data_IF_147030296197
#
_entry.id   IF_147030296197
#
_cell.length_a   1.000
_cell.length_b   1.000
_cell.length_c   1.000
_cell.angle_alpha   90.00
_cell.angle_beta   90.00
_cell.angle_gamma   90.00
#
_symmetry.space_group_name_H-M   'P 1'
#
loop_
_entity.id
_entity.type
_entity.pdbx_description
1 polymer ?
#
# COMPACT_ATOMS: atom_id res chain seq x y z
N UNK A 1 -12.81 55.29 1.61
CA UNK A 1 -11.81 54.62 0.89
C UNK A 1 -11.45 53.25 0.87
N UNK A 2 -11.67 52.35 0.73
CA UNK A 2 -11.41 51.98 -1.01
C UNK A 2 -13.02 51.63 -1.70
N UNK A 3 -13.20 51.90 -3.10
CA UNK A 3 -14.08 50.95 -3.79
C UNK A 3 -13.07 49.90 -4.76
N UNK A 4 -13.34 48.82 -4.74
CA UNK A 4 -12.69 47.69 -5.25
C UNK A 4 -13.24 47.52 -6.56
N UNK A 5 -13.46 47.42 -7.44
CA UNK A 5 -13.69 47.16 -9.32
C UNK A 5 -13.22 45.98 -9.25
N UNK A 6 -13.77 44.99 -9.57
CA UNK A 6 -13.74 43.56 -10.28
C UNK A 6 -13.63 43.88 -11.52
N UNK A 7 -12.71 43.92 -12.42
CA UNK A 7 -12.74 43.93 -14.04
C UNK A 7 -12.79 42.19 -14.25
N UNK A 8 -13.51 42.29 -15.22
CA UNK A 8 -14.17 40.83 -16.04
C UNK A 8 -13.09 40.90 -17.17
N UNK A 9 -12.69 40.21 -17.00
CA UNK A 9 -11.67 39.62 -17.93
C UNK A 9 -12.40 38.42 -19.38
N UNK A 10 -12.71 38.66 -20.53
CA UNK A 10 -13.12 38.17 -21.73
C UNK A 10 -12.37 37.18 -22.16
N UNK A 11 -12.38 35.50 -21.68
CA UNK A 11 -11.77 34.56 -22.38
C UNK A 11 -12.14 34.31 -23.69
N UNK A 12 -11.40 34.46 -25.15
CA UNK A 12 -12.02 33.99 -26.26
C UNK A 12 -11.03 32.95 -26.27
N UNK A 13 -12.49 32.01 -26.91
CA UNK A 13 -11.78 30.69 -26.99
C UNK A 13 -12.08 30.67 -28.55
N UNK A 14 -10.50 30.15 -28.83
CA UNK A 14 -10.41 29.68 -30.45
C UNK A 14 -9.87 28.02 -30.90
N UNK A 15 -11.63 27.89 -30.99
CA UNK A 15 -11.36 26.20 -31.96
C UNK A 15 -10.42 25.88 -33.45
N UNK A 16 -9.45 25.69 -33.43
CA UNK A 16 -8.80 24.95 -34.67
C UNK A 16 -9.34 23.26 -34.77
N UNK A 17 -10.24 22.74 -35.44
CA UNK A 17 -9.60 21.37 -35.27
C UNK A 17 -8.88 21.05 -37.00
N UNK A 18 -8.83 19.22 -37.19
CA UNK A 18 -8.64 18.95 -38.23
C UNK A 18 -8.76 17.36 -37.91
N UNK A 19 -9.75 17.27 -39.21
CA UNK A 19 -10.51 15.73 -39.34
C UNK A 19 -9.57 14.71 -40.22
N UNK A 20 -9.94 13.90 -39.82
CA UNK A 20 -9.23 12.65 -41.13
C UNK A 20 -8.65 12.06 -40.78
N UNK A 21 -8.30 10.38 -40.98
CA UNK A 21 -9.46 9.72 -42.13
C UNK A 21 -8.99 8.10 -41.70
N UNK A 22 -9.84 7.25 -41.55
CA UNK A 22 -10.09 5.51 -42.11
C UNK A 22 -8.23 4.71 -42.60
N UNK A 23 -8.20 3.10 -42.39
CA UNK A 23 -9.28 2.45 -42.71
C UNK A 23 -8.60 1.49 -42.29
N UNK A 24 -9.27 -0.09 -41.82
CA UNK A 24 -9.18 -1.57 -42.00
C UNK A 24 -8.21 -1.95 -43.17
N UNK A 25 -7.61 -2.85 -42.89
CA UNK A 25 -7.27 -4.10 -43.45
C UNK A 25 -6.71 -5.01 -42.83
N UNK A 26 -7.33 -6.60 -42.50
CA UNK A 26 -7.73 -7.45 -42.92
C UNK A 26 -6.53 -8.75 -43.53
N UNK A 27 -6.95 -9.81 -42.92
CA UNK A 27 -6.77 -11.18 -43.11
C UNK A 27 -5.47 -11.68 -43.26
N UNK A 28 -5.00 -12.92 -42.37
CA UNK A 28 -4.79 -14.23 -42.59
C UNK A 28 -5.52 -14.90 -43.67
N UNK A 29 -5.43 -16.75 -43.86
CA UNK A 29 -4.45 -16.99 -43.90
C UNK A 29 -3.68 -18.38 -44.89
N UNK A 30 -3.64 -19.57 -45.20
CA UNK A 30 -3.11 -20.69 -43.95
C UNK A 30 -2.09 -21.46 -44.82
N UNK A 31 -1.49 -22.67 -44.17
CA UNK A 31 -0.98 -23.35 -44.71
C UNK A 31 -0.04 -24.32 -43.38
N UNK A 32 -0.77 -25.67 -43.08
CA UNK A 32 -0.82 -26.96 -43.18
C UNK A 32 -0.35 -28.18 -44.21
N UNK A 33 0.81 -28.50 -42.88
CA UNK A 33 1.25 -29.79 -43.19
C UNK A 33 1.15 -31.12 -42.16
N UNK A 34 0.34 -31.59 -42.09
CA UNK A 34 0.27 -33.35 -41.83
C UNK A 34 1.76 -34.30 -41.37
N UNK A 35 1.90 -34.87 -40.21
CA UNK A 35 1.46 -36.52 -39.84
C UNK A 35 2.54 -37.12 -38.79
N UNK A 36 2.14 -38.05 -37.81
CA UNK A 36 2.11 -39.43 -38.13
C UNK A 36 4.20 -38.99 -36.62
N UNK A 37 3.87 -40.00 -35.89
CA UNK A 37 3.76 -41.12 -35.12
C UNK A 37 4.41 -42.44 -35.48
N UNK A 38 4.96 -42.73 -34.39
CA UNK A 38 5.71 -44.24 -33.79
C UNK A 38 6.18 -44.37 -32.50
N UNK A 39 5.17 -45.16 -32.05
CA UNK A 39 5.45 -45.94 -30.55
C UNK A 39 6.39 -46.93 -30.49
N UNK A 40 7.61 -46.78 -29.39
CA UNK A 40 8.00 -47.98 -28.49
C UNK A 40 8.59 -49.21 -28.92
N UNK A 41 9.12 -50.08 -27.87
CA UNK A 41 10.85 -50.11 -27.29
C UNK A 41 11.00 -51.92 -27.50
N UNK A 42 12.10 -52.48 -26.79
CA UNK A 42 12.94 -52.02 -25.51
C UNK A 42 14.13 -52.87 -25.45
N UNK A 43 15.45 -52.75 -24.88
CA UNK A 43 16.01 -54.12 -24.45
C UNK A 43 17.19 -54.03 -23.21
N UNK A 44 17.07 -54.48 -22.08
CA UNK A 44 17.65 -54.61 -20.98
C UNK A 44 19.24 -54.95 -21.17
N UNK A 45 20.23 -54.96 -20.06
CA UNK A 45 20.71 -56.01 -19.90
C UNK A 45 21.89 -55.38 -18.37
N UNK A 46 21.93 -55.17 -17.19
CA UNK A 46 22.77 -55.85 -16.37
C UNK A 46 24.02 -55.99 -16.44
N UNK A 47 25.23 -55.17 -16.31
CA UNK A 47 26.30 -56.28 -15.80
C UNK A 47 27.30 -55.48 -14.76
N UNK A 48 26.90 -56.32 -14.03
CA UNK A 48 28.17 -56.12 -12.32
C UNK A 48 29.60 -56.45 -13.27
N UNK A 49 30.57 -54.86 -12.58
CA UNK A 49 32.40 -55.44 -12.23
C UNK A 49 32.28 -55.24 -11.21
N UNK A 50 32.70 -56.26 -9.94
CA UNK A 50 33.41 -56.25 -8.98
C UNK A 50 34.67 -56.37 -9.40
N UNK A 51 35.91 -55.45 -8.36
CA UNK A 51 37.27 -55.68 -8.05
C UNK A 51 37.90 -54.88 -9.13
N UNK A 52 38.73 -53.67 -7.66
CA UNK A 52 39.69 -53.43 -7.46
C UNK A 52 39.29 -52.52 -6.29
N UNK A 53 40.02 -52.99 -5.01
CA UNK A 53 39.99 -52.29 -3.81
C UNK A 53 41.83 -52.17 -4.00
N UNK A 54 42.39 -51.20 -4.74
CA UNK A 54 42.99 -50.37 -4.90
C UNK A 54 43.32 -49.41 -3.40
N UNK A 55 44.53 -50.12 -2.46
CA UNK A 55 44.39 -48.81 -1.13
C UNK A 55 44.02 -47.17 -1.42
N UNK A 56 43.56 -46.79 -1.46
CA UNK A 56 43.53 -45.23 -1.56
C UNK A 56 45.33 -44.57 -1.51
N UNK A 57 45.26 -43.92 -2.20
CA UNK A 57 46.48 -43.41 -2.12
C UNK A 57 46.57 -42.34 -1.38
N UNK A 58 47.25 -42.69 -0.19
CA UNK A 58 47.30 -41.55 1.76
C UNK A 58 46.63 -40.08 0.80
N UNK A 59 47.04 -39.97 -0.31
CA UNK A 59 46.82 -38.25 -0.33
C UNK A 59 45.13 -38.34 -0.48
N UNK A 60 44.28 -39.64 -1.11
CA UNK A 60 42.89 -39.93 -1.40
C UNK A 60 42.07 -40.18 -0.21
N UNK A 61 42.68 -40.60 0.98
CA UNK A 61 41.81 -40.83 2.31
C UNK A 61 40.97 -39.76 2.33
N UNK A 62 39.54 -40.37 2.65
CA UNK A 62 38.41 -39.57 3.11
C UNK A 62 37.55 -40.25 3.74
N UNK A 63 38.00 -39.70 5.80
CA UNK A 63 37.79 -40.36 6.55
C UNK A 63 36.39 -40.20 7.11
N UNK A 64 36.00 -39.02 7.01
CA UNK A 64 34.24 -38.97 7.11
C UNK A 64 33.13 -39.04 6.01
N UNK A 65 33.59 -39.48 4.95
CA UNK A 65 32.52 -39.31 3.92
C UNK A 65 32.04 -38.76 3.24
N UNK A 66 32.49 -37.20 3.55
CA UNK A 66 31.40 -36.18 2.92
C UNK A 66 32.02 -35.83 1.30
N UNK A 67 32.69 -36.48 0.96
CA UNK A 67 33.59 -35.66 -0.54
C UNK A 67 34.56 -35.03 -0.55
N UNK A 68 35.47 -34.90 0.37
CA UNK A 68 36.52 -33.88 0.65
C UNK A 68 37.82 -34.98 1.04
N UNK A 69 38.91 -35.01 0.54
CA UNK A 69 40.05 -35.77 1.02
C UNK A 69 40.68 -34.87 2.25
N UNK A 70 41.06 -36.22 3.29
CA UNK A 70 42.32 -35.10 4.58
C UNK A 70 43.02 -34.72 4.00
N UNK A 71 43.95 -33.98 2.33
CA UNK A 71 44.24 -33.35 2.14
C UNK A 71 43.60 -32.53 1.77
N UNK A 72 42.79 -32.07 1.35
CA UNK A 72 42.07 -30.68 0.85
C UNK A 72 41.16 -30.42 1.87
N UNK A 73 40.92 -30.99 3.31
CA UNK A 73 40.34 -30.31 4.44
C UNK A 73 41.46 -29.63 5.08
N UNK A 74 42.43 -30.71 5.44
CA UNK A 74 44.04 -29.85 5.82
C UNK A 74 44.39 -28.40 5.51
N UNK A 75 43.65 -27.95 4.01
CA UNK A 75 44.21 -26.72 2.84
C UNK A 75 42.83 -25.69 2.96
N UNK A 76 41.91 -26.34 3.84
CA UNK A 76 40.27 -25.56 3.88
C UNK A 76 40.22 -25.06 5.11
N UNK A 77 40.91 -25.98 6.27
CA UNK A 77 41.25 -25.74 7.83
C UNK A 77 39.68 -26.92 8.20
N UNK A 78 39.20 -27.68 8.01
CA UNK A 78 38.65 -28.24 8.60
C UNK A 78 38.78 -29.09 8.72
N UNK A 79 37.58 -30.40 9.39
CA UNK A 79 38.33 -31.40 10.33
C UNK A 79 38.22 -32.61 9.76
N UNK A 80 39.47 -33.64 9.44
CA UNK A 80 39.26 -34.34 8.42
C UNK A 80 38.57 -35.40 9.11
N UNK A 81 38.00 -35.60 10.07
CA UNK A 81 37.17 -36.56 10.81
C UNK A 81 35.28 -36.07 10.91
N UNK A 82 35.16 -34.74 10.71
CA UNK A 82 34.17 -34.39 10.67
C UNK A 82 33.41 -33.94 9.70
N UNK A 83 32.60 -34.55 8.75
CA UNK A 83 31.72 -34.39 8.10
C UNK A 83 31.30 -32.77 7.56
N UNK A 84 31.28 -32.39 8.97
CA UNK A 84 30.27 -30.99 8.77
C UNK A 84 31.21 -29.88 10.16
N UNK A 85 32.20 -29.31 9.66
CA UNK A 85 32.80 -28.54 10.67
C UNK A 85 32.30 -27.92 11.78
N UNK A 86 31.36 -26.87 11.03
CA UNK A 86 31.32 -25.79 11.82
C UNK A 86 29.67 -25.87 12.57
N UNK A 87 28.78 -27.67 12.13
CA UNK A 87 28.10 -27.75 12.69
C UNK A 87 26.25 -27.07 12.39
N UNK A 88 26.52 -26.76 10.65
CA UNK A 88 24.99 -25.57 10.78
C UNK A 88 24.12 -26.59 9.92
N UNK A 89 24.83 -27.98 9.92
CA UNK A 89 23.52 -29.34 9.17
C UNK A 89 24.22 -29.63 7.34
N UNK A 90 25.16 -28.78 6.30
CA UNK A 90 25.82 -29.19 5.81
C UNK A 90 26.90 -29.09 5.90
N UNK A 91 27.52 -30.56 4.75
CA UNK A 91 28.53 -30.83 4.64
C UNK A 91 29.87 -30.55 4.26
N UNK A 92 31.03 -30.22 4.97
CA UNK A 92 31.88 -29.79 4.04
C UNK A 92 32.31 -29.29 2.53
N UNK A 93 31.91 -30.55 2.13
CA UNK A 93 31.99 -31.25 0.99
C UNK A 93 30.91 -30.80 0.21
N UNK A 94 29.70 -31.12 0.72
CA UNK A 94 28.59 -30.02 -0.13
C UNK A 94 28.86 -28.66 -0.24
N UNK A 95 28.99 -28.08 1.02
CA UNK A 95 29.05 -26.66 1.44
C UNK A 95 29.74 -26.09 -0.07
N UNK A 96 31.01 -26.57 0.14
CA UNK A 96 31.89 -25.91 -1.52
C UNK A 96 31.63 -26.54 -2.61
N UNK A 97 31.24 -27.89 -3.35
CA UNK A 97 30.88 -28.25 -4.09
C UNK A 97 29.88 -27.77 -4.55
N UNK A 98 28.69 -27.66 -3.94
CA UNK A 98 27.40 -27.39 -4.76
C UNK A 98 27.17 -26.08 -4.22
N UNK A 99 27.10 -25.45 -3.17
CA UNK A 99 26.31 -24.33 -2.18
C UNK A 99 27.11 -22.76 -2.48
N UNK A 100 28.68 -22.89 -2.55
CA UNK A 100 29.47 -22.11 -2.61
C UNK A 100 29.01 -21.01 -1.27
N UNK A 101 29.32 -22.03 -0.19
CA UNK A 101 30.02 -21.58 1.55
C UNK A 101 31.20 -21.42 1.79
N UNK A 102 31.29 -21.34 2.85
CA UNK A 102 32.09 -21.41 3.81
C UNK A 102 32.14 -22.34 4.77
N UNK A 103 32.71 -23.37 4.38
CA UNK A 103 32.62 -24.75 5.16
C UNK A 103 33.00 -24.75 7.00
N UNK A 104 33.41 -23.64 6.89
CA UNK A 104 34.03 -23.00 8.49
C UNK A 104 33.48 -21.88 9.09
N UNK A 105 32.31 -21.49 8.37
CA UNK A 105 31.81 -20.35 8.81
C UNK A 105 30.19 -20.77 8.89
N UNK A 106 29.49 -20.92 9.77
CA UNK A 106 27.76 -21.58 10.03
C UNK A 106 26.88 -20.80 9.19
N UNK A 107 27.11 -18.93 9.12
CA UNK A 107 26.44 -18.16 8.80
C UNK A 107 27.60 -17.46 7.45
N UNK A 108 27.47 -18.01 6.81
CA UNK A 108 28.61 -17.68 5.24
C UNK A 108 28.41 -16.30 5.14
N UNK A 109 27.18 -15.04 4.83
CA UNK A 109 26.93 -14.06 4.59
C UNK A 109 26.52 -13.23 5.58
N UNK A 110 26.51 -13.58 6.71
CA UNK A 110 26.73 -12.91 8.00
C UNK A 110 25.37 -12.35 8.67
N UNK A 111 24.35 -12.70 7.70
CA UNK A 111 23.03 -12.02 7.95
C UNK A 111 21.96 -12.69 9.20
N UNK A 112 22.61 -13.74 10.16
CA UNK A 112 22.12 -14.28 11.12
C UNK A 112 21.24 -15.43 11.05
N UNK A 113 21.32 -16.16 10.29
CA UNK A 113 20.71 -17.35 9.48
C UNK A 113 21.52 -18.57 9.23
N UNK A 114 21.56 -19.44 9.27
CA UNK A 114 22.79 -20.34 8.95
C UNK A 114 22.49 -21.41 7.76
N UNK A 115 23.65 -21.22 7.24
CA UNK A 115 23.64 -21.60 5.53
C UNK A 115 23.11 -23.14 5.80
N UNK A 116 22.57 -24.20 6.30
CA UNK A 116 21.98 -24.99 6.37
C UNK A 116 20.66 -24.45 6.57
N UNK A 117 20.36 -23.75 7.75
CA UNK A 117 18.70 -23.35 8.02
C UNK A 117 18.39 -23.10 6.76
N UNK A 118 18.99 -21.39 6.17
CA UNK A 118 18.47 -20.87 4.87
C UNK A 118 18.23 -22.33 3.86
N UNK A 119 19.19 -23.06 3.24
CA UNK A 119 18.62 -23.74 2.66
C UNK A 119 17.79 -25.07 2.66
N UNK A 120 17.76 -25.86 3.70
CA UNK A 120 16.80 -26.63 4.58
C UNK A 120 15.43 -26.52 5.11
N UNK A 121 15.25 -25.14 5.20
CA UNK A 121 14.47 -24.76 5.85
C UNK A 121 13.43 -23.34 5.20
N UNK A 122 14.09 -22.38 4.59
CA UNK A 122 13.77 -20.94 4.02
C UNK A 122 13.39 -20.86 2.91
N UNK A 123 14.67 -21.31 1.86
CA UNK A 123 14.93 -21.56 0.73
C UNK A 123 15.49 -20.06 0.18
N UNK A 124 15.98 -19.43 0.90
CA UNK A 124 16.80 -18.61 0.89
C UNK A 124 18.88 -18.62 0.21
N UNK A 125 19.28 -17.85 -0.28
CA UNK A 125 20.19 -18.20 -0.93
C UNK A 125 21.46 -17.64 0.11
N UNK A 126 22.67 -18.90 1.14
CA UNK A 126 23.19 -18.76 2.25
C UNK A 126 24.79 -17.65 1.56
N UNK A 127 25.15 -17.40 0.63
CA UNK A 127 25.49 -16.50 -0.05
C UNK A 127 25.21 -14.96 -0.02
N UNK A 128 24.17 -14.60 0.26
CA UNK A 128 23.11 -13.27 -0.37
C UNK A 128 22.20 -12.93 1.35
N UNK A 129 22.89 -12.15 1.55
CA UNK A 129 21.77 -11.88 3.01
C UNK A 129 20.83 -11.02 2.91
N UNK A 130 20.13 -10.55 1.54
CA UNK A 130 18.79 -10.20 1.10
C UNK A 130 18.30 -11.16 -0.04
N UNK A 131 18.16 -12.31 0.08
CA UNK A 131 17.79 -12.95 -1.12
C UNK A 131 17.20 -12.25 -2.13
N UNK A 132 15.89 -11.62 -1.71
CA UNK A 132 14.62 -10.98 -2.69
C UNK A 132 15.15 -9.60 -2.94
N UNK A 133 16.37 -8.71 -2.78
CA UNK A 133 16.74 -7.25 -3.03
C UNK A 133 15.65 -6.20 -2.41
N UNK A 134 14.89 -6.82 -1.29
CA UNK A 134 13.99 -5.47 -0.78
C UNK A 134 14.52 -4.62 -0.10
N UNK A 135 15.86 -4.67 0.63
CA UNK A 135 16.48 -4.56 1.66
C UNK A 135 16.58 -4.84 2.68
N UNK A 136 15.74 -5.33 2.94
CA UNK A 136 15.67 -6.66 4.42
C UNK A 136 16.72 -7.54 4.26
N UNK A 137 17.43 -8.30 5.54
CA UNK A 137 17.96 -9.34 5.56
C UNK A 137 17.14 -10.28 6.02
N UNK A 138 17.60 -11.67 4.95
CA UNK A 138 16.23 -13.09 5.63
C UNK A 138 16.46 -13.17 6.93
N UNK A 139 17.18 -12.72 7.48
CA UNK A 139 17.44 -13.16 9.17
C UNK A 139 16.83 -11.83 9.76
N UNK A 140 16.64 -10.78 9.28
CA UNK A 140 15.90 -9.74 9.95
C UNK A 140 14.15 -9.88 9.80
N UNK A 141 14.25 -10.18 8.53
CA UNK A 141 12.70 -10.19 8.23
C UNK A 141 12.35 -11.65 8.44
N UNK A 142 12.69 -12.64 9.02
CA UNK A 142 12.30 -14.24 9.73
C UNK A 142 12.51 -13.79 11.48
N UNK A 143 13.38 -13.20 11.99
CA UNK A 143 13.97 -13.16 13.57
C UNK A 143 12.78 -11.60 14.21
N UNK A 144 12.79 -10.70 12.95
CA UNK A 144 12.09 -9.62 13.77
C UNK A 144 10.73 -9.15 13.19
N UNK A 145 10.35 -9.20 11.71
CA UNK A 145 9.33 -8.55 11.06
C UNK A 145 8.26 -9.28 10.62
N UNK A 146 9.03 -11.22 10.91
CA UNK A 146 7.51 -11.74 10.24
C UNK A 146 7.15 -12.15 8.50
N UNK A 147 8.18 -11.41 7.86
CA UNK A 147 7.73 -11.35 6.25
C UNK A 147 8.51 -12.36 6.04
N UNK A 148 8.33 -12.38 4.80
CA UNK A 148 8.86 -14.16 3.80
C UNK A 148 10.03 -13.55 2.78
N UNK A 149 11.24 -13.99 3.35
CA UNK A 149 12.29 -13.37 2.98
C UNK A 149 12.82 -13.83 1.46
N UNK A 150 11.84 -14.84 0.62
CA UNK A 150 11.86 -14.88 -0.81
C UNK A 150 10.79 -14.21 -1.52
N UNK A 151 10.24 -13.27 -0.72
CA UNK A 151 8.98 -12.33 -1.31
C UNK A 151 9.56 -10.91 -1.19
N UNK A 152 9.69 -9.76 -1.80
CA UNK A 152 9.97 -8.51 -1.99
C UNK A 152 8.88 -7.66 -1.22
N UNK A 153 7.65 -8.43 -1.80
CA UNK A 153 5.83 -7.59 -1.04
C UNK A 153 5.24 -8.96 -0.59
N UNK A 154 5.36 -9.25 0.80
CA UNK A 154 4.85 -10.54 1.85
C UNK A 154 2.88 -10.73 1.90
N UNK A 155 2.44 -9.04 1.86
CA UNK A 155 1.50 -9.37 1.70
C UNK A 155 0.67 -8.78 0.37
N UNK A 156 1.63 -8.36 -0.37
CA UNK A 156 0.65 -8.29 -1.62
C UNK A 156 0.02 -6.89 -2.03
N UNK A 157 0.26 -6.30 -1.60
CA UNK A 157 -0.71 -4.72 -1.66
C UNK A 157 0.02 -3.72 -2.20
N UNK A 158 1.60 -4.06 -2.92
CA UNK A 158 2.71 -3.08 -3.91
C UNK A 158 3.09 -2.49 -3.42
N UNK A 159 3.46 -2.57 -2.32
CA UNK A 159 4.92 -1.95 -1.37
C UNK A 159 6.20 -3.30 -0.77
N UNK A 160 7.22 -2.79 -1.05
CA UNK A 160 8.23 -3.84 -0.84
C UNK A 160 8.36 -3.41 0.89
N UNK A 161 8.80 -4.70 1.81
CA UNK A 161 8.50 -5.10 2.74
C UNK A 161 9.80 -3.94 3.69
N UNK A 162 10.90 -3.91 2.89
CA UNK A 162 11.86 -2.97 2.73
C UNK A 162 11.63 -1.03 2.99
N UNK A 163 10.31 -1.20 1.85
CA UNK A 163 10.18 0.22 1.78
C UNK A 163 9.23 0.91 3.05
N UNK A 164 8.02 -0.34 3.21
CA UNK A 164 7.08 0.07 4.34
C UNK A 164 7.90 0.16 5.82
N UNK A 165 9.20 -0.53 5.98
CA UNK A 165 9.73 -0.59 7.38
C UNK A 165 10.52 0.72 7.10
N UNK A 166 11.59 1.14 6.42
CA UNK A 166 12.12 2.00 6.34
C UNK A 166 12.02 3.57 6.02
N UNK A 167 10.92 3.64 4.94
CA UNK A 167 10.40 4.82 4.34
C UNK A 167 8.86 5.24 5.16
N UNK A 168 7.81 4.43 4.51
CA UNK A 168 6.31 4.48 4.97
C UNK A 168 6.11 4.76 6.80
N UNK A 169 6.84 3.24 7.35
CA UNK A 169 6.47 2.94 8.53
C UNK A 169 4.80 2.44 8.88
N UNK A 170 4.44 1.64 7.96
CA UNK A 170 3.32 0.26 7.22
C UNK A 170 4.00 -0.46 7.93
N UNK A 171 2.95 -1.39 7.90
CA UNK A 171 3.11 -3.05 9.00
C UNK A 171 3.28 -3.88 7.41
N UNK A 172 4.58 -4.48 6.97
CA UNK A 172 4.89 -5.31 5.66
C UNK A 172 3.69 -7.03 5.76
N UNK A 173 2.95 -6.78 6.60
CA UNK A 173 2.19 -8.22 7.22
C UNK A 173 0.99 -7.62 7.01
N UNK A 174 0.38 -6.27 6.45
CA UNK A 174 -0.89 -6.02 6.58
C UNK A 174 -1.62 -5.06 5.10
N UNK A 175 -2.27 -6.10 4.07
CA UNK A 175 -2.41 -4.99 2.90
C UNK A 175 -2.97 -3.53 3.51
N UNK A 176 -3.34 -2.95 4.41
CA UNK A 176 -4.31 -2.33 4.95
C UNK A 176 -3.58 -2.02 6.75
N UNK A 177 -2.65 -1.16 6.77
CA UNK A 177 -2.00 -1.12 7.98
C UNK A 177 -3.30 -0.32 9.09
N UNK A 178 -3.64 1.00 8.97
CA UNK A 178 -4.98 1.30 9.88
C UNK A 178 -6.07 0.46 10.19
N UNK A 179 -6.24 0.11 9.01
CA UNK A 179 -7.90 -0.96 9.25
C UNK A 179 -8.64 0.50 8.37
N UNK A 180 -8.83 1.42 8.17
CA UNK A 180 -9.77 1.87 7.47
C UNK A 180 -10.77 1.66 6.15
N UNK A 181 -9.85 0.45 5.72
CA UNK A 181 -10.88 -0.37 3.98
C UNK A 181 -9.94 0.00 2.85
N UNK A 182 -8.73 1.33 2.98
CA UNK A 182 -7.80 1.66 1.76
C UNK A 182 -6.43 0.71 2.26
N UNK A 183 -5.38 0.17 1.11
CA UNK A 183 -4.66 -0.54 1.06
C UNK A 183 -3.37 0.38 0.82
N UNK A 184 -2.44 0.39 1.99
CA UNK A 184 -0.94 1.16 1.94
C UNK A 184 -0.47 2.07 0.73
N UNK A 185 -0.24 1.09 -0.20
CA UNK A 185 0.20 1.30 -1.91
C UNK A 185 -0.69 2.62 -2.08
N UNK A 186 -2.15 2.36 -1.82
CA UNK A 186 -3.16 2.96 -2.52
C UNK A 186 -3.40 4.21 -1.84
N UNK A 187 -2.95 4.16 -0.64
CA UNK A 187 -3.08 5.49 0.11
C UNK A 187 -2.16 6.59 -0.15
N UNK A 188 -0.85 5.98 -0.69
CA UNK A 188 0.29 6.50 -1.19
C UNK A 188 0.12 7.26 -2.57
N UNK A 189 0.08 6.16 -3.32
CA UNK A 189 0.08 6.80 -5.16
C UNK A 189 -1.23 6.95 -5.86
N UNK A 190 -2.52 6.81 -4.88
CA UNK A 190 -3.44 7.18 -5.85
C UNK A 190 -4.34 8.41 -5.01
N UNK A 191 -4.65 8.19 -3.56
CA UNK A 191 -5.85 8.99 -2.93
C UNK A 191 -4.67 9.56 -2.30
N UNK A 192 -3.61 9.78 -2.19
CA UNK A 192 -2.56 11.14 -1.29
C UNK A 192 -2.80 10.97 0.55
N UNK A 193 -3.55 9.96 0.90
CA UNK A 193 -3.90 9.68 2.51
C UNK A 193 -3.01 9.20 2.80
N UNK A 194 -2.60 9.35 4.29
CA UNK A 194 -1.67 8.77 5.31
C UNK A 194 -2.21 7.15 5.51
N UNK A 195 -1.63 6.04 5.00
CA UNK A 195 -1.80 5.18 5.57
C UNK A 195 -1.22 4.35 7.08
N UNK A 196 -1.22 4.88 7.87
CA UNK A 196 -1.18 5.14 9.72
C UNK A 196 -2.22 6.14 10.48
N UNK A 197 -3.02 6.21 9.30
CA UNK A 197 -4.55 7.12 9.94
C UNK A 197 -5.68 7.05 9.52
N UNK A 198 -6.12 6.07 9.77
CA UNK A 198 -7.74 5.64 10.01
C UNK A 198 -8.86 6.93 9.24
N UNK A 199 -8.20 8.25 9.47
CA UNK A 199 -8.86 9.40 9.29
C UNK A 199 -7.85 10.44 9.36
N UNK A 200 -7.40 10.73 7.64
CA UNK A 200 -6.26 11.58 7.47
C UNK A 200 -6.17 12.91 8.14
N UNK A 201 -7.58 13.83 8.25
CA UNK A 201 -7.06 15.22 8.49
C UNK A 201 -7.59 15.26 10.05
N UNK A 202 -8.56 14.47 10.49
CA UNK A 202 -8.66 13.85 12.01
C UNK A 202 -10.48 14.94 12.02
N UNK A 203 -11.11 14.86 11.05
CA UNK A 203 -12.63 15.70 11.47
C UNK A 203 -13.57 14.58 12.05
N UNK A 204 -13.69 13.56 11.67
CA UNK A 204 -14.08 11.92 12.35
C UNK A 204 -14.59 10.98 11.03
N UNK A 205 -14.33 11.54 9.96
CA UNK A 205 -14.97 10.35 9.27
C UNK A 205 -13.34 9.90 8.70
N UNK A 206 -13.67 8.27 8.15
CA UNK A 206 -13.07 8.00 7.58
C UNK A 206 -12.24 7.69 6.45
N UNK A 207 -10.73 7.70 5.82
CA UNK A 207 -10.50 8.46 4.17
C UNK A 207 -11.58 7.66 3.08
N UNK A 208 -11.66 5.85 3.63
CA UNK A 208 -12.16 4.85 2.53
C UNK A 208 -13.62 5.29 2.48
N UNK A 209 -14.30 6.32 3.55
CA UNK A 209 -16.04 6.73 3.70
C UNK A 209 -15.85 8.01 2.70
N UNK A 210 -14.75 9.16 3.05
CA UNK A 210 -14.74 10.17 2.28
C UNK A 210 -14.77 10.08 0.97
N UNK A 211 -13.72 9.07 0.55
CA UNK A 211 -13.70 8.50 -1.06
C UNK A 211 -15.09 8.11 -0.97
N UNK A 212 -16.03 7.48 -0.71
CA UNK A 212 -17.38 6.82 -1.16
C UNK A 212 -18.13 8.30 -1.24
N UNK A 213 -17.93 9.50 -0.14
CA UNK A 213 -18.72 10.65 -0.38
C UNK A 213 -18.26 11.39 -1.26
N UNK A 214 -16.92 10.99 -1.73
CA UNK A 214 -16.27 12.28 -2.43
C UNK A 214 -15.87 13.71 -1.98
N UNK A 215 -15.93 13.88 -0.61
CA UNK A 215 -14.89 14.47 0.00
C UNK A 215 -13.44 14.63 -0.27
N UNK A 216 -12.52 15.20 0.41
CA UNK A 216 -11.14 15.46 0.36
C UNK A 216 -11.03 14.95 1.49
N UNK A 217 -10.38 13.48 1.79
CA UNK A 217 -9.74 13.12 2.61
C UNK A 217 -8.63 13.92 3.13
N UNK A 218 -8.39 15.08 2.81
CA UNK A 218 -7.27 15.74 3.26
C UNK A 218 -7.56 16.77 3.88
N UNK A 219 -8.67 17.41 3.59
CA UNK A 219 -9.28 18.49 3.67
C UNK A 219 -10.69 18.45 4.86
N UNK A 220 -10.53 18.90 6.11
CA UNK A 220 -11.71 18.17 7.12
C UNK A 220 -12.94 19.20 6.83
N UNK A 221 -12.95 19.87 5.95
CA UNK A 221 -13.98 20.89 5.72
C UNK A 221 -13.92 21.05 4.07
N UNK A 222 -14.58 20.24 3.29
CA UNK A 222 -14.36 19.70 1.54
C UNK A 222 -14.66 21.27 1.02
N UNK A 223 -15.94 21.67 1.36
CA UNK A 223 -16.82 22.62 0.73
C UNK A 223 -16.52 24.29 1.18
N UNK A 224 -15.24 24.63 2.15
CA UNK A 224 -14.59 25.62 3.12
C UNK A 224 -16.14 26.41 3.66
N UNK A 225 -17.38 26.00 4.15
CA UNK A 225 -18.62 26.07 4.77
C UNK A 225 -18.19 26.91 6.36
N UNK A 226 -17.09 25.86 7.00
CA UNK A 226 -16.89 26.30 8.75
C UNK A 226 -17.27 24.49 9.06
N UNK A 227 -18.19 24.16 8.69
CA UNK A 227 -18.47 22.69 9.29
C UNK A 227 -17.63 21.49 8.63
N UNK A 228 -16.88 20.36 9.59
CA UNK A 228 -16.29 19.81 8.81
C UNK A 228 -17.03 18.08 8.33
N UNK A 229 -16.91 17.78 7.11
CA UNK A 229 -17.24 16.68 6.50
C UNK A 229 -17.95 15.50 7.48
N UNK A 230 -16.94 15.28 8.35
CA UNK A 230 -17.50 14.12 9.55
C UNK A 230 -18.92 14.80 10.36
N UNK A 231 -18.66 16.33 10.49
CA UNK A 231 -19.67 16.53 11.70
C UNK A 231 -20.82 17.04 10.15
N UNK A 232 -21.14 16.98 9.80
CA UNK A 232 -22.35 17.08 8.68
C UNK A 232 -23.06 15.45 8.19
N UNK A 233 -22.11 15.08 8.12
CA UNK A 233 -22.42 13.37 8.31
C UNK A 233 -22.79 12.90 9.44
N UNK A 234 -22.17 12.99 10.48
CA UNK A 234 -22.14 11.98 11.26
C UNK A 234 -23.49 12.99 12.48
N UNK A 235 -23.34 14.04 12.71
CA UNK A 235 -24.08 14.93 13.55
C UNK A 235 -25.80 15.69 12.84
N UNK A 236 -25.99 14.54 11.59
CA UNK A 236 -27.33 14.97 11.48
C UNK A 236 -28.88 15.41 12.43
N UNK A 237 -28.48 15.33 14.30
CA UNK A 237 -29.53 15.86 15.10
C UNK A 237 -29.02 17.45 14.93
N UNK A 238 -27.56 17.91 14.93
CA UNK A 238 -27.13 19.00 15.07
C UNK A 238 -27.45 19.98 13.96
N UNK A 239 -26.55 19.05 12.56
CA UNK A 239 -26.50 19.96 11.54
C UNK A 239 -27.61 19.52 10.74
N UNK A 240 -28.49 19.15 10.71
CA UNK A 240 -29.34 18.54 9.77
C UNK A 240 -29.60 19.19 8.30
N UNK A 241 -29.44 17.75 7.54
CA UNK A 241 -29.69 18.28 6.18
C UNK A 241 -28.00 19.06 5.83
N UNK A 242 -26.78 18.91 6.39
CA UNK A 242 -26.02 19.79 6.09
C UNK A 242 -25.18 18.76 5.01
N UNK A 243 -24.54 19.17 3.76
CA UNK A 243 -23.99 18.60 2.87
C UNK A 243 -22.25 18.65 2.73
N UNK A 244 -21.60 17.53 3.06
CA UNK A 244 -19.97 18.01 2.59
C UNK A 244 -19.49 18.47 1.71
N UNK A 245 -19.99 18.24 0.42
CA UNK A 245 -20.64 18.61 -1.36
C UNK A 245 -20.97 20.35 -1.08
N UNK A 246 -21.83 21.09 -0.57
CA UNK A 246 -23.16 21.71 -0.83
C UNK A 246 -22.77 22.85 0.51
N UNK A 247 -22.19 24.19 0.65
CA UNK A 247 -21.71 25.25 1.29
C UNK A 247 -23.21 25.36 2.30
N UNK A 248 -23.42 25.17 3.29
CA UNK A 248 -24.66 25.39 4.46
C UNK A 248 -24.39 26.73 5.19
N UNK A 249 -25.30 27.42 5.16
CA UNK A 249 -25.43 28.48 6.79
C UNK A 249 -26.80 28.03 7.68
N UNK A 250 -26.38 28.12 8.67
CA UNK A 250 -26.98 27.55 9.90
C UNK A 250 -27.52 28.82 10.56
N UNK A 251 -28.63 29.20 10.88
CA UNK A 251 -29.27 30.25 11.06
C UNK A 251 -30.31 30.17 11.81
N UNK A 252 -30.12 30.60 13.58
CA UNK A 252 -31.04 30.26 14.21
C UNK A 252 -31.66 31.67 14.70
N UNK A 253 -33.16 31.92 14.40
CA UNK A 253 -34.26 33.08 14.65
C UNK A 253 -35.14 32.76 15.68
N UNK A 254 -34.56 33.51 17.25
CA UNK A 254 -34.86 33.72 18.48
C UNK A 254 -36.38 34.41 18.38
N UNK A 255 -36.36 35.96 17.20
CA UNK A 255 -37.41 36.75 17.88
C UNK A 255 -38.87 36.12 17.02
N UNK A 256 -39.74 35.68 17.66
CA UNK A 256 -41.35 35.87 18.20
C UNK A 256 -42.23 36.83 17.27
N UNK A 257 -41.80 36.85 16.12
CA UNK A 257 -42.46 37.89 14.85
C UNK A 257 -42.41 36.85 13.35
N UNK A 258 -42.59 36.16 13.22
CA UNK A 258 -42.99 34.81 11.97
C UNK A 258 -42.36 35.61 11.06
N UNK A 259 -41.05 35.54 10.91
CA UNK A 259 -40.54 35.71 9.18
C UNK A 259 -41.65 35.23 7.98
N UNK A 260 -42.29 35.94 7.61
CA UNK A 260 -43.35 35.23 6.44
C UNK A 260 -42.89 34.47 5.63
N UNK A 261 -43.55 33.19 5.35
CA UNK A 261 -42.91 32.10 4.64
C UNK A 261 -42.50 32.72 3.27
N UNK A 262 -43.01 33.66 2.54
CA UNK A 262 -42.16 34.57 1.43
C UNK A 262 -41.11 34.66 1.86
N UNK A 263 -41.02 35.56 2.59
CA UNK A 263 -39.47 36.22 3.08
C UNK A 263 -38.52 35.08 3.46
N UNK A 264 -38.78 34.41 3.71
CA UNK A 264 -38.02 32.94 4.25
C UNK A 264 -37.34 32.02 2.90
N UNK A 265 -38.82 31.97 1.88
CA UNK A 265 -38.52 31.66 0.48
C UNK A 265 -37.61 32.46 -0.27
N UNK A 266 -37.63 33.66 -0.50
CA UNK A 266 -37.32 34.76 -0.80
C UNK A 266 -35.88 34.93 -0.80
N UNK A 267 -35.27 35.05 0.47
CA UNK A 267 -34.20 34.73 1.04
C UNK A 267 -33.54 33.42 0.80
N UNK A 268 -34.38 31.96 0.86
CA UNK A 268 -33.06 31.06 0.65
C UNK A 268 -33.39 30.74 -0.87
N UNK A 269 -34.05 31.30 -1.61
CA UNK A 269 -34.39 31.40 -3.14
C UNK A 269 -32.95 32.21 -3.55
N UNK A 270 -32.32 33.23 -2.61
CA UNK A 270 -31.67 33.86 -3.05
C UNK A 270 -29.79 33.89 -3.11
N UNK A 271 -29.81 32.55 -1.72
CA UNK A 271 -28.68 31.87 -1.22
C UNK A 271 -28.64 30.98 -2.23
N UNK A 272 -29.19 29.87 -2.14
CA UNK A 272 -29.46 29.26 -3.54
C UNK A 272 -29.32 29.69 -4.82
N UNK A 273 -28.97 30.31 -5.32
CA UNK A 273 -28.77 30.83 -6.76
C UNK A 273 -27.43 32.15 -6.09
N UNK A 274 -27.27 31.70 -5.36
CA UNK A 274 -25.48 32.87 -5.43
C UNK A 274 -24.67 32.17 -6.14
N UNK A 275 -23.89 33.32 -7.23
CA UNK A 275 -22.86 32.24 -7.81
C UNK A 275 -21.51 32.11 -7.40
N UNK A 276 -21.54 31.14 -6.10
CA UNK A 276 -20.45 30.32 -5.43
C UNK A 276 -20.64 29.07 -5.68
N UNK A 277 -19.33 28.87 -6.60
CA UNK A 277 -19.29 27.19 -6.77
C UNK A 277 -18.90 26.12 -5.56
N UNK A 278 -19.47 24.97 -5.64
CA UNK A 278 -19.23 24.19 -4.94
C UNK A 278 -18.58 22.89 -5.04
N UNK A 279 -18.01 21.53 -4.45
CA UNK A 279 -17.34 20.81 -4.94
C UNK A 279 -17.96 20.02 -5.36
N UNK A 280 -19.53 19.58 -5.34
CA UNK A 280 -20.33 18.65 -6.05
C UNK A 280 -20.32 19.56 -7.71
N UNK A 281 -20.13 20.66 -8.32
CA UNK A 281 -20.62 21.21 -9.05
C UNK A 281 -21.61 22.03 -9.17
N UNK A 282 -22.36 22.00 -8.33
CA UNK A 282 -23.79 23.02 -8.08
C UNK A 282 -23.13 24.59 -7.89
N UNK A 283 -24.32 25.48 -7.72
CA UNK A 283 -24.10 26.35 -7.23
C UNK A 283 -24.61 27.16 -6.04
N UNK A 284 -24.62 27.76 -5.27
CA UNK A 284 -25.21 28.44 -4.35
C UNK A 284 -25.06 27.96 -2.88
N UNK A 285 -25.58 28.48 -1.70
CA UNK A 285 -25.65 28.20 -0.46
C UNK A 285 -26.91 27.60 0.13
N UNK A 286 -26.94 26.53 0.68
CA UNK A 286 -28.28 26.04 1.60
C UNK A 286 -28.40 26.65 3.22
N UNK A 287 -29.47 27.17 2.84
CA UNK A 287 -30.10 28.35 3.86
C UNK A 287 -30.93 27.18 5.07
N UNK A 288 -30.26 26.73 6.55
CA UNK A 288 -30.71 25.82 7.02
C UNK A 288 -31.15 27.08 8.35
N UNK A 289 -32.89 27.21 8.47
CA UNK A 289 -33.39 28.10 9.15
C UNK A 289 -33.66 27.46 10.59
N UNK A 290 -33.15 27.01 11.79
CA UNK A 290 -34.03 27.13 12.51
C UNK A 290 -34.71 27.89 13.69
N UNK A 291 -36.14 27.60 14.21
CA UNK A 291 -37.17 28.24 15.01
C UNK A 291 -37.25 27.95 15.97
N UNK A 292 -36.71 26.93 16.62
CA UNK A 292 -36.73 26.17 18.11
C UNK A 292 -35.28 25.87 18.42
N UNK A 293 -35.23 26.64 19.73
CA UNK A 293 -33.66 26.64 20.70
C UNK A 293 -32.66 25.18 20.35
N UNK A 294 -32.97 24.94 19.20
CA UNK A 294 -32.54 23.11 19.24
C UNK A 294 -30.93 23.25 18.62
N UNK A 295 -30.57 24.43 18.31
CA UNK A 295 -29.06 24.33 18.06
C UNK A 295 -28.47 24.60 19.09
N UNK A 296 -27.99 23.89 20.04
CA UNK A 296 -27.32 24.08 21.17
C UNK A 296 -25.77 24.55 21.08
N UNK A 297 -25.46 25.89 20.92
CA UNK A 297 -24.09 26.47 21.23
C UNK A 297 -23.70 26.29 22.27
N UNK A 298 -22.54 25.64 22.90
CA UNK A 298 -21.35 25.97 23.60
C UNK A 298 -21.07 27.28 24.13
N UNK A 299 -21.82 27.77 25.09
CA UNK A 299 -22.00 29.16 25.98
C UNK A 299 -20.45 29.13 26.01
N UNK A 300 -19.73 29.80 25.34
CA UNK A 300 -19.02 30.83 25.21
C UNK A 300 -19.49 32.15 25.61
N UNK A 301 -19.22 32.32 27.07
CA UNK A 301 -19.67 33.88 27.65
C UNK A 301 -21.11 34.28 27.90
N UNK A 302 -21.56 34.15 29.02
CA UNK A 302 -22.92 34.64 28.98
C UNK A 302 -22.70 36.20 29.46
N UNK A 303 -23.65 36.92 28.28
CA UNK A 303 -23.78 38.16 28.18
C UNK A 303 -24.08 38.87 26.63
N UNK A 304 -24.74 38.40 25.92
CA UNK A 304 -25.22 39.45 24.82
C UNK A 304 -26.54 39.07 24.17
N UNK A 305 -27.18 40.54 24.44
CA UNK A 305 -28.56 40.47 24.14
C UNK A 305 -28.50 40.99 22.28
N UNK A 306 -30.18 39.98 22.12
CA UNK A 306 -30.69 40.49 20.74
C UNK A 306 -29.90 40.58 19.71
N UNK A 307 -29.27 40.01 18.95
CA UNK A 307 -28.74 39.94 17.55
C UNK A 307 -29.07 38.58 16.91
N UNK A 308 -28.82 38.22 15.30
CA UNK A 308 -29.18 36.89 14.70
C UNK A 308 -27.81 36.71 14.90
N UNK A 309 -27.61 35.56 14.95
CA UNK A 309 -26.41 34.60 15.10
C UNK A 309 -25.88 33.87 14.19
N UNK A 310 -25.26 34.53 13.07
CA UNK A 310 -23.95 33.07 12.22
C UNK A 310 -23.07 32.43 13.18
N UNK A 311 -23.13 31.03 13.24
CA UNK A 311 -22.47 30.07 13.68
C UNK A 311 -21.40 29.87 12.73
N UNK A 312 -20.18 30.11 13.95
CA UNK A 312 -19.00 29.87 12.61
C UNK A 312 -18.57 28.39 12.90
#
# INVERSE_FOLDING_TARGET
MQKTRISLFLLTVALAGCSGILQEDSTAPPDGIEESGTEVPPTQTEQTATQATATPDPADIDSDNDGLSNAREQKLSTDPNNSDTDEDGLSDGAELNTHETDPTIADTDGDGLSDGVELNTHGTDPTIADTDGDGLSDGAELNTHGTDPTLVDTDGDGLSDGAELNTHGTDPTLVDTDGDGLADDAELNKHGTNPRANDTDSDGLNDDRELDLRTDASDSDTDDDGLPDGAEVDMTDRFPGADPLQKDIFVEVDYKSRLSRSIIRDMTDEFEQAPIENPDGSSGIDLHIDHDDNLRCEDASGYIRDQIRLLC
#
